data_IF_593813693241
#
_entry.id   IF_593813693241
#
_cell.length_a   1.000
_cell.length_b   1.000
_cell.length_c   1.000
_cell.angle_alpha   90.00
_cell.angle_beta   90.00
_cell.angle_gamma   90.00
#
_symmetry.space_group_name_H-M   'P 1'
#
loop_
_entity.id
_entity.type
_entity.pdbx_description
1 polymer ?
#
# COMPACT_ATOMS: atom_id res chain seq x y z
N UNK A 1 5.79 -5.38 14.63
CA UNK A 1 4.57 -4.96 15.11
C UNK A 1 4.03 -5.43 16.19
N UNK A 2 3.86 -7.06 16.31
CA UNK A 2 3.17 -7.87 16.42
C UNK A 2 4.15 -8.55 18.36
N UNK A 3 4.80 -7.81 18.17
CA UNK A 3 6.19 -8.03 19.48
C UNK A 3 5.80 -6.53 19.87
N UNK A 4 5.63 -5.67 19.34
CA UNK A 4 5.49 -3.96 19.97
C UNK A 4 4.14 -3.64 20.46
N UNK A 5 4.50 -3.55 22.02
CA UNK A 5 3.47 -2.89 22.61
C UNK A 5 2.99 -1.14 22.48
N UNK A 6 3.08 -1.12 21.35
CA UNK A 6 2.97 0.15 20.87
C UNK A 6 1.28 0.74 20.66
N UNK A 7 0.94 1.35 21.20
CA UNK A 7 -0.39 1.94 21.38
C UNK A 7 -0.71 3.04 19.86
N UNK A 8 -2.01 2.19 19.32
CA UNK A 8 -2.47 2.87 18.29
C UNK A 8 -2.32 4.40 17.70
N UNK A 9 -2.58 5.02 18.64
CA UNK A 9 -2.56 6.66 18.89
C UNK A 9 -1.07 6.90 18.66
N UNK A 10 -0.05 6.48 18.83
CA UNK A 10 0.99 7.18 18.62
C UNK A 10 1.81 6.78 16.94
N UNK A 11 1.20 5.67 16.49
CA UNK A 11 1.08 5.75 14.60
C UNK A 11 0.42 6.47 14.28
N UNK A 12 -0.65 6.77 14.80
CA UNK A 12 -1.29 7.98 14.16
C UNK A 12 -0.97 9.24 14.44
N UNK A 13 -0.66 9.91 16.00
CA UNK A 13 -0.09 10.95 16.00
C UNK A 13 1.56 11.43 15.18
N UNK A 14 2.27 10.19 14.94
CA UNK A 14 3.68 10.00 14.59
C UNK A 14 3.68 10.58 12.90
N UNK A 15 2.12 9.61 12.36
CA UNK A 15 2.10 9.96 10.74
C UNK A 15 1.41 11.88 10.58
N UNK A 16 0.56 12.44 11.69
CA UNK A 16 0.34 13.56 11.74
C UNK A 16 0.98 14.01 11.56
N UNK A 17 2.41 14.33 12.89
CA UNK A 17 3.45 15.02 12.69
C UNK A 17 4.27 14.97 11.50
N UNK A 18 4.63 13.46 10.65
CA UNK A 18 5.68 13.49 10.08
C UNK A 18 5.20 14.45 8.38
N UNK A 19 3.56 14.02 8.80
CA UNK A 19 2.12 15.31 7.60
C UNK A 19 2.79 16.84 7.90
N UNK A 20 2.70 17.20 9.13
CA UNK A 20 3.11 18.33 9.33
C UNK A 20 4.32 19.01 9.18
N UNK A 21 5.36 17.96 9.02
CA UNK A 21 6.74 18.58 8.29
C UNK A 21 6.78 18.29 7.09
N UNK A 22 6.07 17.88 6.45
CA UNK A 22 6.16 17.65 4.90
C UNK A 22 5.58 19.10 4.19
N UNK A 23 4.56 19.04 4.90
CA UNK A 23 3.81 20.72 4.52
C UNK A 23 4.89 21.92 5.15
N UNK A 24 5.45 21.80 5.88
CA UNK A 24 6.32 22.78 6.53
C UNK A 24 7.60 22.93 5.28
N UNK A 25 8.00 21.84 5.09
CA UNK A 25 9.02 21.80 3.56
C UNK A 25 7.88 21.84 1.95
N UNK A 26 6.81 21.62 2.08
CA UNK A 26 6.25 22.11 1.24
C UNK A 26 6.80 23.54 0.16
N UNK A 27 6.54 24.33 0.62
CA UNK A 27 7.51 25.65 -0.57
C UNK A 27 8.77 25.49 -0.94
N UNK A 28 9.76 24.55 -0.40
CA UNK A 28 11.05 24.47 -1.36
C UNK A 28 10.49 23.38 -2.11
N UNK A 29 9.88 22.23 -2.09
CA UNK A 29 9.71 21.63 -2.87
C UNK A 29 9.16 22.15 -4.17
N UNK A 30 8.27 22.79 -3.73
CA UNK A 30 7.39 23.59 -4.79
C UNK A 30 7.91 24.56 -5.74
N UNK A 31 8.77 24.89 -5.65
CA UNK A 31 9.65 26.17 -5.86
C UNK A 31 11.05 25.82 -6.33
N UNK A 32 11.34 24.32 -5.82
CA UNK A 32 12.47 23.63 -6.48
C UNK A 32 12.75 23.57 -7.94
N UNK A 33 11.86 23.48 -8.84
CA UNK A 33 11.91 23.66 -10.40
C UNK A 33 11.78 24.81 -10.59
N UNK A 34 11.49 25.67 -10.03
CA UNK A 34 11.35 27.15 -10.55
C UNK A 34 12.52 28.24 -10.26
N UNK A 35 13.28 27.64 -9.31
CA UNK A 35 14.70 28.69 -8.85
C UNK A 35 15.98 27.80 -9.47
N UNK A 36 15.22 26.72 -9.76
CA UNK A 36 16.58 25.88 -10.84
C UNK A 36 17.35 24.93 -9.46
N UNK A 37 16.90 24.47 -8.47
CA UNK A 37 17.33 23.80 -7.54
C UNK A 37 17.50 22.21 -8.86
N UNK A 38 18.46 21.48 -8.33
CA UNK A 38 18.43 20.71 -9.19
C UNK A 38 17.84 19.38 -8.52
N UNK A 39 17.03 18.10 -9.41
CA UNK A 39 16.11 17.49 -9.26
C UNK A 39 16.64 16.53 -8.01
N UNK A 40 17.96 15.82 -7.98
CA UNK A 40 18.47 15.03 -6.77
C UNK A 40 19.19 16.01 -6.13
N UNK A 41 18.98 16.73 -4.76
CA UNK A 41 19.33 17.41 -4.05
C UNK A 41 20.36 16.44 -2.66
N UNK A 42 20.14 15.74 -2.38
CA UNK A 42 21.47 14.67 -1.71
C UNK A 42 21.28 13.20 -1.72
N UNK A 43 22.45 12.82 -2.11
CA UNK A 43 22.74 11.36 -2.10
C UNK A 43 23.27 10.97 -0.76
N UNK A 44 22.36 9.77 -0.09
CA UNK A 44 23.39 9.42 1.06
C UNK A 44 24.85 8.68 1.06
N UNK A 45 25.89 8.73 1.65
CA UNK A 45 27.05 8.24 1.79
C UNK A 45 26.70 6.70 2.01
N UNK A 46 25.64 6.04 2.49
CA UNK A 46 25.26 4.82 2.62
C UNK A 46 24.78 4.21 1.03
N UNK A 47 24.91 4.93 0.10
CA UNK A 47 24.85 3.94 -1.16
C UNK A 47 26.07 3.25 -1.09
N UNK A 48 27.70 3.59 -0.68
CA UNK A 48 28.14 2.75 -0.78
C UNK A 48 28.46 1.28 -0.24
N UNK A 49 27.49 1.01 0.72
CA UNK A 49 27.33 -0.22 1.77
C UNK A 49 26.71 -0.64 0.52
N UNK A 50 25.97 -0.39 -0.66
CA UNK A 50 24.97 -0.99 -1.87
C UNK A 50 23.64 -0.94 -1.21
N UNK A 51 22.68 -1.74 -2.07
CA UNK A 51 21.81 -1.69 -2.12
C UNK A 51 20.93 -1.81 -3.17
N UNK A 52 19.26 -1.55 -3.36
CA UNK A 52 18.40 -2.21 -4.54
C UNK A 52 18.71 -0.86 -5.58
N UNK A 53 19.02 0.40 -5.23
CA UNK A 53 19.53 1.28 -6.57
C UNK A 53 19.74 2.77 -5.90
N UNK A 54 20.13 3.50 -6.40
CA UNK A 54 20.34 4.39 -6.40
C UNK A 54 19.73 5.48 -5.94
N UNK A 55 18.43 5.50 -6.57
CA UNK A 55 17.24 6.45 -6.04
C UNK A 55 16.50 5.75 -4.37
N UNK A 56 16.82 4.55 -3.70
CA UNK A 56 16.65 4.52 -2.72
C UNK A 56 17.39 5.55 -1.49
N UNK A 57 18.37 5.85 -2.20
CA UNK A 57 19.63 6.45 -1.21
C UNK A 57 19.51 8.32 -1.67
N UNK A 58 18.98 8.52 -2.83
CA UNK A 58 18.63 9.93 -3.18
C UNK A 58 17.83 10.68 -2.43
N UNK A 59 17.46 11.72 -1.93
CA UNK A 59 16.33 12.94 -1.97
C UNK A 59 16.40 13.66 -3.04
N UNK A 60 15.09 13.02 -3.58
CA UNK A 60 14.48 13.48 -5.23
C UNK A 60 13.63 14.66 -4.89
N UNK A 61 14.08 16.43 -4.65
CA UNK A 61 12.91 16.79 -5.15
C UNK A 61 11.72 16.79 -5.25
N UNK A 62 12.25 16.06 -7.10
CA UNK A 62 11.27 16.82 -8.61
C UNK A 62 11.72 15.79 -9.41
N UNK A 63 10.76 15.33 -10.42
CA UNK A 63 11.22 14.73 -11.78
C UNK A 63 10.29 15.65 -13.28
N UNK A 64 11.11 15.86 -13.86
CA UNK A 64 10.30 16.58 -15.19
C UNK A 64 9.45 15.32 -15.92
N UNK A 65 8.63 15.31 -16.10
CA UNK A 65 8.04 14.23 -17.29
C UNK A 65 8.62 14.45 -18.32
N UNK A 66 8.92 13.22 -18.89
CA UNK A 66 9.44 13.16 -20.51
C UNK A 66 8.60 13.74 -21.40
N UNK A 67 7.21 14.05 -21.20
CA UNK A 67 6.00 14.30 -22.30
C UNK A 67 5.12 15.65 -22.45
N UNK A 68 5.22 15.97 -21.18
CA UNK A 68 4.31 17.00 -20.61
C UNK A 68 5.29 18.05 -19.99
N UNK A 69 6.79 18.23 -19.69
CA UNK A 69 7.82 18.82 -19.32
C UNK A 69 6.95 19.65 -17.94
N UNK A 70 6.15 18.89 -17.01
CA UNK A 70 5.81 19.22 -16.26
C UNK A 70 6.07 18.92 -14.77
N UNK A 71 6.66 19.37 -13.79
CA UNK A 71 6.98 18.61 -12.67
C UNK A 71 6.58 17.73 -11.64
N UNK A 72 7.03 16.69 -11.67
CA UNK A 72 6.24 15.75 -10.40
C UNK A 72 6.64 15.62 -9.22
N UNK A 73 6.56 15.73 -8.20
CA UNK A 73 7.03 15.76 -6.82
C UNK A 73 7.22 14.70 -6.65
N UNK A 74 8.56 14.04 -5.86
CA UNK A 74 8.19 12.49 -4.83
C UNK A 74 8.21 12.62 -3.70
N UNK A 75 8.97 13.87 -3.08
CA UNK A 75 8.98 14.71 -2.20
C UNK A 75 10.39 13.35 -1.40
N UNK A 76 10.64 12.48 -0.48
CA UNK A 76 11.05 11.72 0.06
C UNK A 76 11.38 10.16 -0.55
N UNK A 77 10.04 9.50 -1.20
CA UNK A 77 9.79 8.87 -1.20
C UNK A 77 11.01 8.23 -3.20
N UNK A 78 11.20 7.18 -3.76
CA UNK A 78 12.08 6.75 -4.51
C UNK A 78 11.27 7.55 -5.79
N UNK A 79 10.39 7.60 -6.29
CA UNK A 79 9.24 8.14 -7.34
C UNK A 79 7.89 8.50 -6.64
N UNK A 80 7.13 9.30 -7.92
CA UNK A 80 6.58 9.56 -7.54
C UNK A 80 5.05 8.55 -7.16
N UNK A 81 4.70 7.48 -8.18
CA UNK A 81 3.71 6.81 -7.27
C UNK A 81 4.32 6.30 -5.52
N UNK A 82 5.22 5.84 -5.83
CA UNK A 82 6.04 5.68 -4.35
C UNK A 82 5.21 6.79 -3.10
N UNK A 83 5.05 8.00 -3.45
CA UNK A 83 5.26 9.49 -2.78
C UNK A 83 3.70 8.74 -2.42
N UNK A 84 2.94 8.52 -3.77
CA UNK A 84 1.42 8.70 -3.57
C UNK A 84 0.47 7.32 -2.98
N UNK A 85 1.58 6.49 -2.55
CA UNK A 85 1.05 5.40 -1.53
C UNK A 85 1.66 5.80 -0.39
N UNK A 86 2.69 6.38 0.03
CA UNK A 86 2.72 7.16 1.64
C UNK A 86 1.65 8.03 1.96
N UNK A 87 0.78 8.57 0.76
CA UNK A 87 -0.08 10.00 0.80
C UNK A 87 -1.41 8.92 1.29
N UNK A 88 -1.63 7.86 0.80
CA UNK A 88 -2.53 7.15 1.26
C UNK A 88 -2.47 6.56 2.33
N UNK A 89 -1.65 6.28 2.60
CA UNK A 89 -1.11 5.29 4.53
C UNK A 89 -1.28 6.54 5.22
N UNK A 90 -0.81 8.03 5.03
CA UNK A 90 -1.26 8.82 5.86
C UNK A 90 -2.33 9.78 6.31
N UNK A 91 -3.01 9.55 4.81
CA UNK A 91 -4.85 10.13 5.02
C UNK A 91 -5.26 9.04 5.92
N UNK A 92 -5.36 7.89 5.69
CA UNK A 92 -5.91 6.97 6.00
C UNK A 92 -5.43 6.64 7.55
N UNK A 93 -4.30 6.70 8.18
CA UNK A 93 -3.96 6.56 9.45
C UNK A 93 -4.25 8.05 9.94
N UNK A 94 -3.95 9.07 9.46
CA UNK A 94 -4.49 10.54 10.32
C UNK A 94 -5.64 10.65 10.68
N UNK A 95 -6.72 10.08 9.59
CA UNK A 95 -8.36 10.00 9.64
C UNK A 95 -8.64 9.68 11.18
N UNK A 96 -7.57 9.13 11.71
CA UNK A 96 -7.89 7.92 12.96
C UNK A 96 -7.19 8.90 14.69
N UNK A 97 -6.66 9.88 14.39
CA UNK A 97 -6.10 10.69 15.97
C UNK A 97 -7.42 11.22 16.28
N UNK A 98 -7.57 11.30 17.38
CA UNK A 98 -8.34 11.52 18.38
C UNK A 98 -8.30 12.92 18.51
N UNK A 99 -7.18 13.81 18.16
CA UNK A 99 -7.05 15.57 18.45
C UNK A 99 -7.42 15.89 16.57
N UNK A 100 -8.35 16.59 16.65
CA UNK A 100 -9.15 17.54 16.07
C UNK A 100 -7.84 17.88 14.77
N UNK A 101 -7.00 18.60 15.63
CA UNK A 101 -6.27 19.48 14.92
C UNK A 101 -5.39 18.83 14.40
N UNK A 102 -4.60 17.59 14.43
CA UNK A 102 -3.40 16.62 14.23
C UNK A 102 -4.28 15.86 13.34
N UNK A 103 -5.12 15.67 13.22
CA UNK A 103 -6.16 15.16 12.12
C UNK A 103 -6.26 15.52 10.84
N UNK A 104 -6.27 16.66 11.01
CA UNK A 104 -6.87 17.76 10.14
C UNK A 104 -5.51 18.26 9.02
N UNK A 105 -4.26 18.16 10.15
CA UNK A 105 -2.71 18.36 9.48
C UNK A 105 -2.92 17.29 8.61
N UNK A 106 -2.67 16.14 9.30
CA UNK A 106 -2.12 14.46 8.56
C UNK A 106 -3.05 14.32 7.03
N UNK A 107 -4.08 14.64 7.22
CA UNK A 107 -5.38 14.27 6.10
C UNK A 107 -4.99 15.36 5.29
N UNK A 108 -4.33 16.71 5.26
CA UNK A 108 -4.26 17.66 4.20
C UNK A 108 -3.31 17.44 3.85
N UNK A 109 -2.24 16.92 4.47
CA UNK A 109 -0.50 16.59 4.11
C UNK A 109 -0.84 15.47 3.22
N UNK A 110 -1.67 14.42 3.23
CA UNK A 110 -1.24 13.06 2.90
C UNK A 110 -2.01 13.94 1.23
N UNK A 111 -3.49 14.39 1.35
CA UNK A 111 -4.22 14.97 0.42
C UNK A 111 -3.61 15.93 -0.72
N UNK A 112 -2.47 16.56 -0.72
CA UNK A 112 -1.53 17.48 -0.73
C UNK A 112 -0.14 16.60 -1.69
N UNK A 113 -0.19 15.35 -1.12
CA UNK A 113 0.93 14.33 -1.37
C UNK A 113 0.57 13.77 -2.57
N UNK A 114 -0.88 13.17 -2.26
CA UNK A 114 -1.57 12.56 -3.39
C UNK A 114 -1.75 13.38 -4.56
N UNK A 115 -1.93 14.54 -4.66
CA UNK A 115 -2.15 15.44 -5.56
C UNK A 115 -0.95 16.26 -6.48
N UNK A 116 -0.11 16.49 -5.21
CA UNK A 116 0.94 16.59 -5.95
C UNK A 116 1.97 15.79 -6.93
N UNK A 117 2.31 14.39 -6.27
CA UNK A 117 2.64 13.26 -6.44
C UNK A 117 2.05 12.93 -8.19
N UNK A 118 0.99 13.04 -8.68
CA UNK A 118 0.28 12.54 -9.64
C UNK A 118 -0.26 11.33 -9.99
N UNK A 119 -0.24 10.60 -8.62
CA UNK A 119 -0.09 9.08 -8.73
C UNK A 119 -1.69 8.78 -8.89
N UNK A 120 -2.61 8.86 -10.40
CA UNK A 120 -3.70 7.93 -10.35
C UNK A 120 -4.13 6.97 -9.35
N UNK A 121 -3.21 6.03 -9.13
CA UNK A 121 -3.19 4.75 -8.16
C UNK A 121 -3.68 5.15 -6.65
N UNK A 122 -3.45 6.15 -6.03
CA UNK A 122 -3.49 7.17 -4.94
C UNK A 122 -4.72 7.65 -5.21
N UNK A 123 -5.29 8.24 -5.78
CA UNK A 123 -6.05 9.19 -5.78
C UNK A 123 -7.68 8.12 -5.58
N UNK A 124 -7.49 7.05 -6.60
CA UNK A 124 -8.16 5.35 -6.82
C UNK A 124 -7.99 4.80 -5.74
N UNK A 125 -7.25 4.99 -4.69
CA UNK A 125 -7.06 3.87 -3.70
C UNK A 125 -8.05 4.94 -2.29
N UNK A 126 -7.66 6.21 -2.46
CA UNK A 126 -8.74 7.27 -1.35
C UNK A 126 -9.89 6.66 -1.75
N UNK A 127 -10.24 6.83 -3.04
CA UNK A 127 -11.51 6.75 -3.35
C UNK A 127 -12.72 5.27 -2.65
N UNK A 128 -11.75 4.41 -3.18
CA UNK A 128 -12.26 3.08 -3.26
C UNK A 128 -12.42 2.13 -1.82
N UNK A 129 -11.11 2.38 -1.22
CA UNK A 129 -10.34 1.57 -0.04
C UNK A 129 -11.47 1.98 1.33
N UNK A 130 -11.88 3.46 1.65
CA UNK A 130 -12.77 3.99 2.51
C UNK A 130 -14.27 3.34 2.65
N UNK A 131 -14.89 3.22 1.36
CA UNK A 131 -16.20 2.67 1.04
C UNK A 131 -16.40 1.18 0.87
N UNK A 132 -15.29 0.47 1.08
CA UNK A 132 -15.13 -0.74 0.87
C UNK A 132 -15.12 -1.25 2.39
N UNK A 133 -13.96 -0.80 2.74
CA UNK A 133 -13.92 -1.00 3.82
C UNK A 133 -14.70 -0.79 5.24
N UNK A 134 -15.68 -0.06 5.12
CA UNK A 134 -16.40 0.94 5.76
C UNK A 134 -17.91 -0.20 5.53
N UNK A 135 -18.39 -0.81 3.91
CA UNK A 135 -19.31 -1.57 4.04
C UNK A 135 -18.85 -2.64 4.42
N UNK A 136 -17.53 -3.76 4.87
CA UNK A 136 -17.11 -4.39 5.27
C UNK A 136 -17.36 -4.67 6.77
N UNK A 137 -16.93 -3.47 7.21
CA UNK A 137 -17.51 -3.42 8.78
C UNK A 137 -18.54 -3.20 9.43
N UNK A 138 -19.76 -3.66 8.69
CA UNK A 138 -20.96 -3.49 8.56
C UNK A 138 -21.95 -4.40 8.15
N UNK A 139 -20.90 -5.03 7.40
CA UNK A 139 -22.15 -6.64 6.95
C UNK A 139 -22.92 -7.69 7.95
N UNK A 140 -22.59 -7.28 9.47
CA UNK A 140 -23.68 -8.33 9.78
C UNK A 140 -24.84 -6.96 10.26
N UNK A 141 -24.85 -6.00 9.49
CA UNK A 141 -26.35 -5.21 9.57
C UNK A 141 -27.17 -5.36 8.86
N UNK A 142 -28.57 -5.68 9.08
CA UNK A 142 -29.49 -6.56 7.90
C UNK A 142 -29.91 -4.98 7.01
N UNK A 143 -29.56 -3.97 7.15
CA UNK A 143 -30.03 -3.19 6.41
C UNK A 143 -28.98 -3.20 5.25
N UNK A 144 -27.56 -3.43 5.45
CA UNK A 144 -26.54 -3.54 4.34
C UNK A 144 -27.66 -4.39 3.15
N UNK A 145 -28.17 -5.39 3.76
CA UNK A 145 -28.32 -6.42 2.66
C UNK A 145 -29.91 -5.49 1.90
N UNK A 146 -30.40 -5.16 2.38
CA UNK A 146 -31.42 -4.42 1.98
C UNK A 146 -31.03 -3.41 0.75
N UNK A 147 -30.06 -2.92 0.91
CA UNK A 147 -29.39 -2.11 0.02
C UNK A 147 -28.76 -2.84 -1.11
N UNK A 148 -27.67 -3.89 -0.48
CA UNK A 148 -26.71 -4.45 -1.06
C UNK A 148 -27.79 -5.22 -2.75
N UNK A 149 -29.01 -5.95 -2.30
CA UNK A 149 -30.05 -6.50 -2.69
C UNK A 149 -30.08 -5.60 -4.30
N UNK A 150 -30.95 -4.54 -3.90
CA UNK A 150 -31.17 -3.78 -5.35
C UNK A 150 -29.68 -3.02 -5.85
N UNK A 151 -28.81 -3.24 -5.57
CA UNK A 151 -27.63 -2.35 -5.62
C UNK A 151 -27.09 -3.39 -6.67
N UNK A 152 -27.06 -5.11 -6.83
CA UNK A 152 -26.96 -5.73 -7.32
C UNK A 152 -27.42 -6.31 -8.36
N UNK A 153 -28.74 -6.07 -8.23
CA UNK A 153 -29.74 -6.08 -9.35
C UNK A 153 -29.73 -4.83 -10.42
N UNK A 154 -29.06 -3.82 -9.92
CA UNK A 154 -28.70 -2.53 -10.63
C UNK A 154 -27.46 -2.67 -11.40
N UNK A 155 -26.60 -3.39 -10.65
CA UNK A 155 -25.02 -3.66 -11.50
C UNK A 155 -25.63 -4.92 -12.56
N UNK A 156 -26.27 -5.75 -12.34
CA UNK A 156 -26.54 -7.08 -13.43
C UNK A 156 -27.33 -5.99 -14.65
N UNK A 157 -28.13 -5.23 -14.34
CA UNK A 157 -28.88 -4.58 -15.17
C UNK A 157 -28.04 -3.64 -15.97
N UNK A 158 -26.96 -2.27 -15.60
CA UNK A 158 -26.32 -1.54 -16.10
C UNK A 158 -24.85 -2.12 -15.96
N UNK A 159 -23.82 -2.95 -15.63
CA UNK A 159 -22.90 -3.34 -15.48
C UNK A 159 -22.28 -3.54 -17.20
N UNK A 160 -23.03 -3.76 -17.88
CA UNK A 160 -22.27 -3.96 -19.65
C UNK A 160 -21.84 -2.15 -20.03
N UNK A 161 -22.65 -1.51 -19.72
CA UNK A 161 -22.90 0.11 -19.64
C UNK A 161 -21.37 0.32 -18.99
N UNK A 162 -21.23 0.25 -17.42
CA UNK A 162 -20.50 0.42 -16.45
C UNK A 162 -19.44 0.18 -16.74
N UNK A 163 -18.84 -1.29 -17.46
CA UNK A 163 -17.94 -2.24 -17.77
C UNK A 163 -16.91 -1.13 -19.39
N UNK A 164 -17.90 -0.16 -20.22
CA UNK A 164 -17.79 0.18 -21.66
C UNK A 164 -16.86 1.87 -20.84
N UNK A 165 -17.94 2.30 -19.65
CA UNK A 165 -17.54 3.70 -18.96
C UNK A 165 -16.23 3.33 -18.44
N UNK A 166 -15.99 2.19 -18.11
CA UNK A 166 -14.43 2.24 -17.01
C UNK A 166 -13.10 1.68 -18.55
N UNK A 167 -13.69 0.90 -19.25
CA UNK A 167 -13.11 0.47 -20.19
C UNK A 167 -12.62 1.84 -21.35
N UNK A 168 -13.71 2.51 -21.69
CA UNK A 168 -13.40 3.79 -21.87
C UNK A 168 -11.91 5.20 -20.86
N UNK A 169 -12.66 5.09 -19.73
CA UNK A 169 -11.86 5.67 -18.81
C UNK A 169 -10.65 5.43 -18.95
N UNK A 170 -10.23 3.63 -18.41
CA UNK A 170 -8.72 3.36 -19.02
C UNK A 170 -7.90 3.32 -20.05
N UNK A 171 -8.64 3.39 -21.28
CA UNK A 171 -8.35 4.09 -22.68
C UNK A 171 -7.49 5.40 -22.59
N UNK A 172 -8.69 6.16 -22.07
CA UNK A 172 -8.10 7.44 -21.64
C UNK A 172 -6.99 8.06 -21.04
N UNK A 173 -6.83 7.41 -19.87
CA UNK A 173 -6.38 7.41 -18.75
C UNK A 173 -4.47 6.82 -19.50
N UNK A 174 -4.80 5.64 -20.26
CA UNK A 174 -3.45 4.88 -21.07
C UNK A 174 -2.89 5.80 -22.25
N UNK A 175 -4.00 6.43 -22.55
CA UNK A 175 -3.37 7.23 -23.62
C UNK A 175 -3.03 8.51 -23.13
N UNK A 176 -3.15 9.21 -22.32
CA UNK A 176 -2.54 10.25 -21.63
C UNK A 176 -1.10 9.58 -21.05
N UNK A 177 -0.65 8.78 -21.11
CA UNK A 177 0.73 8.26 -21.02
C UNK A 177 1.30 7.10 -21.46
N UNK A 178 0.81 6.50 -23.14
CA UNK A 178 1.20 5.96 -23.93
C UNK A 178 2.20 5.49 -23.37
N UNK A 179 3.60 6.08 -23.67
CA UNK A 179 4.97 5.49 -23.49
C UNK A 179 4.58 4.40 -22.45
N UNK A 180 4.81 4.78 -21.54
CA UNK A 180 4.63 4.29 -19.77
C UNK A 180 3.92 3.51 -19.58
N UNK A 181 2.83 3.57 -20.19
CA UNK A 181 2.17 2.27 -20.15
C UNK A 181 2.41 1.25 -21.48
N UNK A 182 2.62 1.47 -22.38
CA UNK A 182 3.96 0.75 -23.32
C UNK A 182 4.54 -0.22 -22.96
N UNK A 183 5.49 0.42 -22.07
CA UNK A 183 6.53 0.32 -21.41
C UNK A 183 6.10 -1.04 -20.39
N UNK A 184 5.51 -0.85 -19.49
CA UNK A 184 4.96 -1.27 -18.31
C UNK A 184 4.13 -2.88 -19.18
N UNK A 185 3.53 -2.88 -19.95
CA UNK A 185 2.92 -3.86 -20.80
C UNK A 185 3.76 -5.18 -21.45
N UNK A 186 5.00 -4.05 -21.76
CA UNK A 186 6.12 -4.85 -22.18
C UNK A 186 6.81 -5.63 -21.58
N UNK A 187 7.48 -5.03 -20.18
CA UNK A 187 7.92 -5.95 -19.16
C UNK A 187 7.20 -6.59 -18.34
N UNK A 188 5.87 -6.51 -18.39
CA UNK A 188 5.10 -7.62 -17.58
C UNK A 188 5.01 -8.94 -18.83
N UNK A 189 4.75 -8.52 -19.97
CA UNK A 189 4.90 -10.15 -21.03
C UNK A 189 6.38 -10.45 -20.73
N UNK A 190 7.39 -9.64 -21.06
CA UNK A 190 8.62 -10.36 -21.01
C UNK A 190 8.86 -11.38 -19.39
N UNK A 191 8.61 -10.59 -18.68
CA UNK A 191 9.04 -11.49 -17.67
C UNK A 191 7.45 -12.37 -17.21
N UNK A 192 6.44 -12.49 -18.21
CA UNK A 192 5.91 -13.77 -17.69
C UNK A 192 6.25 -15.00 -19.08
N UNK A 193 6.29 -14.56 -20.22
CA UNK A 193 7.24 -15.35 -21.47
C UNK A 193 8.46 -16.15 -20.70
N UNK A 194 9.28 -15.51 -20.27
CA UNK A 194 10.61 -15.76 -19.44
C UNK A 194 10.55 -16.88 -18.55
N UNK A 195 9.52 -16.42 -17.29
CA UNK A 195 8.80 -17.30 -16.56
C UNK A 195 8.61 -18.39 -16.10
N UNK A 196 7.80 -18.25 -17.27
CA UNK A 196 6.83 -19.74 -18.14
C UNK A 196 7.71 -20.60 -18.93
N UNK A 197 8.68 -20.29 -19.94
CA UNK A 197 10.06 -20.44 -20.46
C UNK A 197 11.05 -21.41 -19.71
N UNK A 198 11.39 -20.32 -19.02
CA UNK A 198 12.97 -20.36 -18.68
C UNK A 198 12.83 -20.92 -16.90
N UNK A 199 12.27 -19.97 -15.93
CA UNK A 199 12.08 -20.92 -14.66
C UNK A 199 11.03 -20.63 -13.59
N UNK A 200 10.49 -21.50 -14.13
CA UNK A 200 8.85 -21.33 -13.48
C UNK A 200 8.80 -21.71 -12.29
N UNK A 201 9.43 -22.60 -11.51
CA UNK A 201 9.53 -22.62 -9.61
C UNK A 201 9.94 -21.32 -9.01
N UNK A 202 11.28 -21.29 -9.65
CA UNK A 202 12.31 -20.31 -8.75
C UNK A 202 12.55 -19.44 -9.26
N UNK A 203 12.54 -18.99 -10.32
CA UNK A 203 12.53 -18.03 -10.92
C UNK A 203 14.31 -17.72 -11.66
N UNK A 204 14.54 -16.43 -11.92
CA UNK A 204 15.58 -16.14 -12.17
C UNK A 204 17.36 -16.11 -11.42
N UNK A 205 16.65 -15.92 -10.26
CA UNK A 205 17.19 -15.44 -8.76
C UNK A 205 17.50 -14.01 -8.88
N UNK A 206 17.72 -13.63 -9.90
CA UNK A 206 18.76 -12.34 -10.36
C UNK A 206 17.28 -11.15 -11.15
N UNK A 207 17.50 -9.94 -10.51
CA UNK A 207 16.94 -8.64 -11.53
C UNK A 207 17.89 -8.51 -12.55
N UNK A 208 17.01 -8.81 -13.47
CA UNK A 208 17.77 -8.22 -15.17
C UNK A 208 17.07 -7.15 -16.04
N UNK A 209 18.08 -6.55 -16.74
CA UNK A 209 17.12 -5.48 -17.36
C UNK A 209 17.14 -5.88 -18.79
N UNK A 210 15.43 -5.13 -19.07
CA UNK A 210 15.01 -5.81 -20.26
C UNK A 210 16.10 -4.80 -21.47
N UNK A 211 15.24 -5.40 -22.83
CA UNK A 211 16.05 -5.08 -23.81
C UNK A 211 15.71 -3.09 -24.56
N UNK A 212 16.03 -2.65 -25.27
CA UNK A 212 16.30 -1.50 -25.29
C UNK A 212 14.71 -0.74 -25.39
N UNK A 213 13.74 -1.92 -26.00
CA UNK A 213 12.43 -1.29 -26.69
C UNK A 213 11.62 -1.20 -25.11
N UNK A 214 12.26 -0.87 -23.93
CA UNK A 214 11.59 -0.95 -22.79
C UNK A 214 12.41 0.01 -21.45
N UNK A 215 13.50 0.23 -22.33
CA UNK A 215 14.32 1.90 -22.26
C UNK A 215 15.62 0.56 -21.19
N UNK A 216 15.70 -0.11 -20.96
CA UNK A 216 16.44 -0.89 -20.25
C UNK A 216 16.21 -1.15 -18.53
N UNK A 217 14.69 -0.95 -18.64
CA UNK A 217 14.40 -0.94 -17.20
C UNK A 217 14.30 -2.76 -16.92
N UNK A 218 14.52 -2.68 -15.57
CA UNK A 218 14.50 -4.04 -15.46
C UNK A 218 13.64 -4.58 -15.01
N UNK A 219 13.19 -6.01 -15.44
CA UNK A 219 12.25 -6.78 -15.87
C UNK A 219 11.03 -7.12 -14.59
N UNK A 220 9.99 -6.82 -14.85
CA UNK A 220 8.70 -6.92 -13.73
C UNK A 220 8.89 -5.86 -13.07
N UNK A 221 9.66 -4.64 -12.82
CA UNK A 221 9.78 -3.68 -11.98
C UNK A 221 8.49 -2.88 -11.26
N UNK A 222 7.96 -2.55 -12.20
CA UNK A 222 6.48 -2.24 -11.90
C UNK A 222 5.03 -2.89 -11.53
N UNK A 223 5.21 -4.34 -10.76
CA UNK A 223 4.56 -4.75 -10.45
C UNK A 223 4.80 -6.08 -10.15
N UNK A 224 4.49 -6.35 -8.79
CA UNK A 224 4.82 -6.97 -7.58
C UNK A 224 5.04 -8.17 -8.15
N UNK A 225 4.05 -8.96 -8.74
CA UNK A 225 3.62 -10.15 -9.40
C UNK A 225 4.77 -10.95 -10.29
N UNK A 226 4.59 -10.37 -11.32
CA UNK A 226 5.82 -9.82 -12.49
C UNK A 226 6.84 -9.69 -11.95
N UNK A 227 7.08 -8.91 -10.90
CA UNK A 227 8.90 -9.28 -10.86
C UNK A 227 8.94 -10.30 -9.68
N UNK A 228 8.42 -10.89 -9.16
CA UNK A 228 8.72 -12.08 -8.09
C UNK A 228 8.40 -13.24 -9.21
N UNK A 229 7.45 -13.41 -10.28
CA UNK A 229 7.60 -14.57 -10.64
C UNK A 229 8.80 -14.61 -11.69
N UNK A 230 9.56 -13.73 -12.05
CA UNK A 230 10.41 -13.61 -12.99
C UNK A 230 11.76 -13.95 -11.84
N UNK A 231 11.74 -13.26 -10.49
CA UNK A 231 12.94 -13.15 -10.03
C UNK A 231 12.99 -14.30 -8.79
N UNK A 232 11.99 -14.57 -8.33
CA UNK A 232 11.79 -15.90 -7.78
C UNK A 232 10.73 -16.94 -7.70
N UNK A 233 10.26 -16.79 -9.24
CA UNK A 233 9.46 -17.70 -10.02
C UNK A 233 8.11 -18.32 -8.63
N UNK A 234 7.28 -19.07 -8.98
CA UNK A 234 6.04 -19.54 -8.73
C UNK A 234 6.16 -19.13 -7.00
N UNK A 235 6.72 -19.99 -6.41
CA UNK A 235 7.42 -19.91 -4.93
C UNK A 235 7.32 -18.82 -4.38
N UNK A 236 8.04 -17.87 -5.01
CA UNK A 236 8.06 -15.99 -4.53
C UNK A 236 6.89 -15.31 -4.78
N UNK A 237 6.19 -16.19 -5.58
CA UNK A 237 4.43 -15.42 -5.73
C UNK A 237 3.64 -15.95 -4.42
N UNK A 238 3.94 -17.00 -4.68
CA UNK A 238 3.12 -17.95 -3.37
C UNK A 238 3.45 -17.49 -1.83
N UNK A 239 4.66 -17.06 -1.86
CA UNK A 239 5.51 -16.82 -0.60
C UNK A 239 4.70 -15.46 -0.22
N UNK A 240 4.66 -14.32 -1.10
CA UNK A 240 3.65 -13.00 -0.89
C UNK A 240 2.11 -13.38 -0.83
N UNK A 241 1.70 -14.75 -1.94
CA UNK A 241 0.15 -13.96 -1.86
C UNK A 241 -0.67 -14.92 -0.61
N UNK A 242 0.35 -15.84 -0.63
CA UNK A 242 -0.41 -16.51 1.05
C UNK A 242 -0.34 -15.71 2.14
N UNK A 243 0.40 -14.86 3.22
CA UNK A 243 0.48 -14.20 3.93
C UNK A 243 -0.38 -12.86 3.18
N UNK A 244 -0.41 -12.39 2.35
CA UNK A 244 -0.99 -10.65 1.93
C UNK A 244 -2.68 -11.35 2.12
N UNK A 245 -2.92 -12.50 1.19
CA UNK A 245 -4.54 -12.77 1.39
C UNK A 245 -4.92 -13.25 2.70
N UNK A 246 -4.41 -14.43 3.25
CA UNK A 246 -4.86 -14.44 4.44
C UNK A 246 -5.25 -13.23 5.28
N UNK A 247 -3.81 -12.57 5.32
CA UNK A 247 -4.23 -11.34 5.95
C UNK A 247 -5.42 -10.91 6.04
N UNK A 248 -5.62 -10.05 5.22
CA UNK A 248 -6.70 -9.68 4.28
C UNK A 248 -7.94 -10.14 4.82
N UNK A 249 -7.96 -11.48 4.35
CA UNK A 249 -9.18 -12.38 4.80
C UNK A 249 -9.47 -12.45 6.56
N UNK A 250 -8.60 -12.31 7.09
CA UNK A 250 -8.78 -12.39 8.80
C UNK A 250 -9.37 -11.08 9.07
N UNK A 251 -8.71 -9.73 8.33
CA UNK A 251 -8.90 -8.37 8.28
C UNK A 251 -10.30 -8.37 8.32
N UNK A 252 -10.86 -8.51 6.59
CA UNK A 252 -12.22 -8.70 6.29
C UNK A 252 -13.35 -9.28 6.97
N UNK A 253 -13.07 -10.09 7.86
CA UNK A 253 -13.64 -10.66 8.95
C UNK A 253 -13.63 -10.16 10.33
N UNK A 254 -12.20 -9.41 10.83
CA UNK A 254 -12.22 -8.95 11.78
C UNK A 254 -12.84 -7.20 11.58
N UNK A 255 -12.83 -7.14 10.51
CA UNK A 255 -13.51 -5.24 10.80
C UNK A 255 -14.87 -4.95 11.29
N UNK A 256 -15.65 -5.80 11.35
CA UNK A 256 -16.72 -5.23 12.67
C UNK A 256 -16.10 -5.38 13.69
N UNK A 257 -15.67 -5.95 14.24
CA UNK A 257 -15.09 -6.01 15.70
C UNK A 257 -14.81 -4.59 16.07
N UNK A 258 -13.85 -3.63 15.53
CA UNK A 258 -13.25 -2.61 16.17
C UNK A 258 -12.88 -0.99 14.77
N UNK A 259 -12.48 -0.54 15.44
CA UNK A 259 -11.83 0.77 14.79
C UNK A 259 -11.02 0.19 14.29
N UNK A 260 -9.70 -0.11 15.05
CA UNK A 260 -8.27 -0.74 14.12
C UNK A 260 -8.18 -1.71 13.60
N UNK A 261 -8.81 -2.88 13.77
CA UNK A 261 -9.18 -3.60 12.50
C UNK A 261 -9.72 -2.93 11.24
N UNK A 262 -10.31 -1.93 11.11
CA UNK A 262 -10.80 -1.03 9.92
C UNK A 262 -10.11 -0.88 9.40
N UNK A 263 -8.69 -0.16 10.27
CA UNK A 263 -7.46 0.38 9.51
C UNK A 263 -6.69 0.04 9.09
N UNK A 264 -6.73 -1.01 9.95
CA UNK A 264 -5.32 -2.06 9.41
C UNK A 264 -5.78 -3.15 8.34
N UNK A 265 -7.40 -3.24 8.34
CA UNK A 265 -7.43 -3.82 6.88
C UNK A 265 -7.51 -2.98 5.72
N UNK A 266 -7.32 -1.33 6.03
CA UNK A 266 -7.41 -0.37 4.57
C UNK A 266 -5.97 -0.34 4.28
N UNK A 267 -4.80 -0.91 5.69
CA UNK A 267 -3.62 -0.66 4.94
C UNK A 267 -3.06 -1.87 4.21
N UNK A 268 -3.88 -3.23 4.70
CA UNK A 268 -3.83 -4.34 3.57
C UNK A 268 -4.61 -3.75 1.94
N UNK A 269 -5.56 -3.57 2.24
CA UNK A 269 -6.25 -2.86 0.85
C UNK A 269 -5.21 -1.98 -0.02
N UNK A 270 -4.57 -1.29 0.54
CA UNK A 270 -3.54 -0.44 -0.13
C UNK A 270 -2.19 -1.57 -0.60
N UNK A 271 -2.20 -2.13 0.40
CA UNK A 271 -0.72 -3.72 0.02
C UNK A 271 -1.50 -3.91 -1.48
N UNK A 272 -2.40 -4.95 -1.25
CA UNK A 272 -2.93 -5.27 -2.79
C UNK A 272 -3.21 -4.61 -3.79
N UNK A 273 -3.80 -3.62 -3.54
CA UNK A 273 -4.17 -2.43 -4.85
C UNK A 273 -2.49 -1.62 -5.78
N UNK A 274 -1.48 -1.44 -4.87
CA UNK A 274 -0.49 -1.06 -5.29
C UNK A 274 0.78 -2.59 -5.79
N UNK A 275 0.55 -3.56 -5.16
CA UNK A 275 0.64 -4.76 -5.60
C UNK A 275 0.91 -4.74 -7.81
N UNK A 276 -0.20 -4.26 -7.90
CA UNK A 276 -0.47 -4.25 -9.64
C UNK A 276 -0.23 -3.32 -10.16
N UNK A 277 0.74 -2.37 -9.63
CA UNK A 277 1.11 -0.94 -10.10
C UNK A 277 2.81 -0.83 -9.56
N UNK A 278 2.74 -1.21 -8.64
CA UNK A 278 4.50 -1.27 -8.09
C UNK A 278 5.02 -2.41 -7.56
N UNK A 279 6.09 -2.46 -7.11
CA UNK A 279 7.01 -3.38 -6.38
C UNK A 279 7.19 -3.02 -5.01
N UNK A 280 5.70 -4.03 -4.78
CA UNK A 280 6.02 -4.14 -2.51
C UNK A 280 7.21 -4.40 -2.35
N UNK A 281 8.18 -4.80 -3.10
CA UNK A 281 9.04 -5.61 -1.92
C UNK A 281 10.23 -4.61 -2.31
N UNK A 282 10.21 -3.85 -2.89
CA UNK A 282 11.64 -3.06 -2.75
C UNK A 282 11.16 -1.12 -2.05
N UNK A 283 9.33 -1.22 -1.89
CA UNK A 283 8.87 -0.26 -0.92
C UNK A 283 8.80 -0.36 0.19
N UNK A 284 9.00 -2.07 0.49
CA UNK A 284 8.69 -2.39 1.96
C UNK A 284 8.59 -1.30 3.34
N UNK A 285 9.95 -0.54 3.23
CA UNK A 285 10.34 0.63 4.20
C UNK A 285 9.20 1.65 4.36
N UNK A 286 8.41 1.55 3.22
CA UNK A 286 7.46 3.08 3.32
C UNK A 286 6.13 2.16 4.01
N UNK A 287 6.27 1.14 4.37
CA UNK A 287 4.77 0.33 4.63
C UNK A 287 4.90 0.21 6.25
N UNK A 288 5.97 0.87 6.93
CA UNK A 288 6.90 0.41 8.28
C UNK A 288 5.02 0.82 9.71
N UNK A 289 4.43 2.25 9.01
CA UNK A 289 3.62 2.21 9.80
C UNK A 289 2.17 1.34 9.75
N UNK A 290 2.05 1.10 8.37
CA UNK A 290 1.47 0.17 8.33
C UNK A 290 1.32 -1.68 8.69
N UNK A 291 2.36 -1.66 8.49
CA UNK A 291 2.85 -3.14 9.03
C UNK A 291 2.78 -3.18 10.56
N UNK A 292 3.12 -2.34 11.29
CA UNK A 292 2.79 -2.25 12.76
C UNK A 292 2.20 -2.18 13.24
N UNK A 293 0.75 -1.76 12.73
CA UNK A 293 -0.09 -1.39 13.02
C UNK A 293 -1.27 -2.73 13.04
N UNK A 294 -0.79 -3.65 11.49
CA UNK A 294 -1.55 -4.68 10.91
C UNK A 294 -1.26 -5.63 12.00
N UNK A 295 0.35 -6.19 12.24
CA UNK A 295 0.86 -6.71 13.01
C UNK A 295 0.40 -6.41 14.42
N UNK A 296 -0.16 -5.54 15.10
CA UNK A 296 -0.70 -5.61 16.51
C UNK A 296 -1.92 -5.50 16.47
N UNK A 297 -2.97 -5.70 15.69
CA UNK A 297 -4.14 -5.90 15.53
C UNK A 297 -4.50 -7.68 15.89
N UNK A 298 -3.16 -7.94 14.80
CA UNK A 298 -3.34 -9.60 14.17
C UNK A 298 -2.73 -9.98 15.46
N UNK A 299 -2.16 -9.67 16.72
CA UNK A 299 -1.63 -10.41 17.95
C UNK A 299 -2.56 -9.83 18.87
N UNK A 300 -3.14 -8.95 18.83
CA UNK A 300 -3.88 -8.54 20.26
C UNK A 300 -5.01 -9.66 20.64
N UNK A 301 -5.59 -10.32 19.62
CA UNK A 301 -6.33 -11.56 19.80
C UNK A 301 -5.56 -12.56 20.42
N UNK A 302 -4.48 -13.50 19.86
CA UNK A 302 -3.85 -14.23 20.31
C UNK A 302 -2.91 -14.20 21.90
N UNK A 303 -3.24 -12.51 22.27
CA UNK A 303 -2.60 -12.52 23.91
C UNK A 303 -4.22 -12.54 24.80
N UNK A 304 -4.88 -12.13 24.17
CA UNK A 304 -6.51 -12.28 24.35
C UNK A 304 -6.84 -13.51 25.13
N UNK A 305 -7.07 -14.53 23.94
CA UNK A 305 -7.04 -16.12 23.79
C UNK A 305 -6.35 -17.16 25.02
N UNK A 306 -4.92 -16.71 24.75
CA UNK A 306 -4.04 -17.35 25.74
C UNK A 306 -4.39 -16.12 27.48
N UNK A 307 -4.54 -15.78 27.44
CA UNK A 307 -4.72 -14.73 29.20
C UNK A 307 -6.27 -15.48 29.28
N UNK A 308 -7.58 -15.57 28.44
CA UNK A 308 -8.65 -16.51 28.88
C UNK A 308 -8.74 -17.81 29.35
N UNK A 309 -7.21 -18.48 28.26
CA UNK A 309 -6.95 -20.05 28.78
C UNK A 309 -6.37 -20.28 29.74
N UNK A 310 -5.35 -19.03 30.39
CA UNK A 310 -4.84 -18.98 31.74
C UNK A 310 -5.70 -18.97 32.82
N UNK A 311 -6.85 -17.86 32.84
CA UNK A 311 -7.40 -17.93 33.93
C UNK A 311 -8.20 -18.94 33.64
N UNK A 312 -8.74 -19.44 32.77
CA UNK A 312 -9.68 -21.18 33.04
C UNK A 312 -8.86 -21.95 33.64
N UNK A 313 -7.49 -22.01 33.29
CA UNK A 313 -7.16 -23.37 34.02
C UNK A 313 -7.11 -22.66 35.28
N UNK A 314 -6.09 -21.36 35.75
CA UNK A 314 -6.40 -20.96 37.32
C UNK A 314 -7.64 -21.21 37.92
N UNK A 315 -8.71 -21.10 37.51
CA UNK A 315 -10.32 -21.35 37.76
C UNK A 315 -10.46 -22.97 38.36
N UNK A 316 -9.74 -23.56 37.37
CA UNK A 316 -9.98 -24.95 37.29
C UNK A 316 -9.46 -25.51 38.46
N UNK A 317 -8.02 -25.09 38.59
CA UNK A 317 -6.81 -25.48 39.67
C UNK A 317 -7.44 -25.02 40.70
N UNK A 318 -7.79 -23.64 41.10
CA UNK A 318 -8.55 -23.52 42.54
C UNK A 318 -9.77 -23.54 42.87
N UNK A 319 -10.68 -24.75 42.01
CA UNK A 319 -11.87 -25.52 42.40
C UNK A 319 -11.58 -26.90 42.78
N UNK A 320 -10.32 -27.42 42.20
CA UNK A 320 -10.27 -28.78 42.80
C UNK A 320 -10.39 -28.67 44.31
N UNK A 321 -10.62 -29.39 45.14
CA UNK A 321 -10.61 -29.38 46.69
C UNK A 321 -9.44 -30.36 46.92
N UNK A 322 -8.93 -29.68 47.89
CA UNK A 322 -7.34 -30.09 47.96
C UNK A 322 -7.68 -31.82 49.05
N UNK A 323 -7.23 -32.64 47.78
CA UNK A 323 -7.42 -34.00 48.48
C UNK A 323 -6.43 -34.21 49.57
N UNK A 324 -6.98 -33.87 51.16
CA UNK A 324 -6.23 -33.92 52.11
C UNK A 324 -5.58 -35.51 52.51
N UNK A 325 -4.54 -35.80 52.95
CA UNK A 325 -3.89 -36.99 53.18
C UNK A 325 -4.59 -37.63 54.17
#
# INVERSE_FOLDING_TARGET
GALLQVREEVIYRAVCKLGAQTLMLLPLFLLAPFIGLPETLWVSPLKAVGGPGPEYFATTLYTIEPGAGTPRWQFFAPWSPAAGMVAVIFVLLAARDKHVGWRTVGIVAGLVLAILSQSRLALVALAVIAPIVWGLGRMDRAWMWYLAAPAMVLLGIFGPALIEVLEALMNDFSAARADSSRVRAALGRIAIERWQGEAYWFGHGIVENGPHLVEYMPIGSHHSWYGLLFVKGLTGAIALAVPLFSTLLVLAWRARQGSAERVALSMVFVMVLYSFGENLEILAYLYWPALVLVGKVLAARSYEVQRDGARQVQEEDAAQPATAP
#
